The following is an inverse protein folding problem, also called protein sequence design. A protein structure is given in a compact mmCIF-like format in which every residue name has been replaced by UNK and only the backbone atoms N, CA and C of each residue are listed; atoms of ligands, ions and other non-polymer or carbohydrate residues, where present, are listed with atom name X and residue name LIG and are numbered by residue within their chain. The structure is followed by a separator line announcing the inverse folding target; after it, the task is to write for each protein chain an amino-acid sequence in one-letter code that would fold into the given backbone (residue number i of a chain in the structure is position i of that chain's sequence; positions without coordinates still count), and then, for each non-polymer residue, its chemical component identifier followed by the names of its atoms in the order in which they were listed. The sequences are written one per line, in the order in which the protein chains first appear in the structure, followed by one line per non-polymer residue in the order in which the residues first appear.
data_IF_517189491304
#
_entry.id   IF_517189491304
#
_cell.length_a   1.000
_cell.length_b   1.000
_cell.length_c   1.000
_cell.angle_alpha   90.00
_cell.angle_beta   90.00
_cell.angle_gamma   90.00
#
_symmetry.space_group_name_H-M   'P 1'
#
loop_
_entity.id
_entity.type
_entity.pdbx_description
1 polymer ?
#
# COMPACT_ATOMS: atom_id res chain seq x y z
N UNK A 1 2.20 -25.97 9.91
CA UNK A 1 0.80 -25.99 9.99
C UNK A 1 0.43 -27.32 10.93
N UNK A 2 1.17 -28.49 10.26
CA UNK A 2 0.72 -29.43 11.07
C UNK A 2 1.07 -29.55 12.67
N UNK A 3 2.57 -29.45 12.73
CA UNK A 3 3.13 -29.04 13.80
C UNK A 3 2.48 -28.70 14.95
N UNK A 4 1.71 -27.05 14.25
CA UNK A 4 1.52 -26.31 15.39
C UNK A 4 0.19 -26.71 15.56
N UNK A 5 -0.91 -27.48 14.93
CA UNK A 5 -1.81 -27.65 15.53
C UNK A 5 -2.65 -29.20 15.79
N UNK A 6 -1.58 -29.64 15.90
CA UNK A 6 -2.19 -31.52 16.18
C UNK A 6 -1.44 -31.55 17.75
N UNK A 7 -2.45 -31.64 18.05
CA UNK A 7 -2.56 -31.66 19.33
C UNK A 7 -1.80 -32.49 19.90
N UNK A 8 -0.93 -33.74 19.40
CA UNK A 8 -0.91 -34.78 20.30
C UNK A 8 1.19 -34.73 19.48
N UNK A 9 1.75 -33.41 18.45
CA UNK A 9 2.59 -33.49 18.46
C UNK A 9 2.84 -31.93 18.37
N UNK A 10 2.24 -31.14 18.99
CA UNK A 10 2.67 -29.65 18.83
C UNK A 10 3.55 -29.23 20.17
N UNK A 11 4.58 -28.48 20.05
CA UNK A 11 5.58 -28.32 20.98
C UNK A 11 4.59 -27.20 21.81
N UNK A 12 4.10 -26.01 21.12
CA UNK A 12 3.63 -25.43 21.66
C UNK A 12 2.21 -25.51 22.72
N UNK A 13 1.39 -26.66 22.24
CA UNK A 13 0.41 -27.06 22.89
C UNK A 13 0.99 -27.51 24.21
N UNK A 14 2.14 -28.80 24.14
CA UNK A 14 2.91 -29.07 24.92
C UNK A 14 3.36 -28.20 25.89
N UNK A 15 3.59 -27.47 25.66
CA UNK A 15 4.42 -26.21 26.39
C UNK A 15 3.23 -25.78 27.18
N UNK A 16 2.24 -25.31 26.69
CA UNK A 16 1.27 -24.31 27.51
C UNK A 16 0.55 -25.11 28.07
N UNK A 17 0.40 -26.49 27.73
CA UNK A 17 -0.49 -27.33 28.83
C UNK A 17 0.60 -27.79 29.85
N UNK A 18 1.81 -27.26 30.11
CA UNK A 18 2.70 -28.01 31.12
C UNK A 18 2.68 -26.77 32.17
N UNK A 19 2.35 -25.60 31.54
CA UNK A 19 2.38 -23.81 31.78
C UNK A 19 0.94 -24.31 33.01
N UNK A 20 0.24 -24.92 32.00
CA UNK A 20 -0.70 -24.86 33.04
C UNK A 20 -1.18 -25.84 34.22
N UNK A 21 -0.92 -26.72 34.10
CA UNK A 21 -0.61 -28.15 34.80
C UNK A 21 0.40 -27.02 36.44
N UNK A 22 1.43 -26.61 35.66
CA UNK A 22 1.92 -26.65 37.19
C UNK A 22 1.92 -25.08 37.89
N UNK A 23 0.71 -24.42 36.97
CA UNK A 23 0.12 -23.23 38.02
C UNK A 23 -0.88 -23.68 38.74
N UNK A 24 -1.84 -24.89 38.52
CA UNK A 24 -2.70 -25.17 38.92
C UNK A 24 -1.88 -25.95 40.42
N UNK A 25 -0.88 -26.73 40.33
CA UNK A 25 -0.06 -27.39 41.37
C UNK A 25 0.12 -26.31 42.84
N UNK A 26 0.47 -25.39 41.97
CA UNK A 26 0.89 -24.06 42.91
C UNK A 26 -0.05 -23.60 43.91
N UNK A 27 -1.53 -23.10 43.00
CA UNK A 27 -2.64 -23.08 43.48
C UNK A 27 -3.03 -24.31 44.75
N UNK A 28 -3.01 -25.42 44.55
CA UNK A 28 -3.63 -26.31 45.14
C UNK A 28 -2.34 -26.58 46.69
N UNK A 29 -1.70 -26.21 46.46
CA UNK A 29 -0.45 -26.22 47.79
C UNK A 29 -0.96 -24.76 48.34
N UNK A 30 -1.37 -24.28 47.96
CA UNK A 30 -1.69 -22.55 48.50
C UNK A 30 -3.18 -23.14 49.33
N UNK A 31 -3.70 -23.53 48.87
CA UNK A 31 -5.24 -23.79 49.27
C UNK A 31 -5.33 -25.39 49.89
N UNK A 32 -4.35 -26.00 50.49
CA UNK A 32 -4.21 -26.83 51.08
C UNK A 32 -3.64 -26.16 52.33
N UNK A 33 -2.32 -25.26 52.39
CA UNK A 33 -2.17 -24.44 53.99
C UNK A 33 -3.43 -23.70 54.42
N UNK A 34 -4.30 -23.03 53.80
CA UNK A 34 -5.16 -22.24 53.89
C UNK A 34 -6.44 -23.35 54.58
N UNK A 35 -6.65 -24.50 53.86
CA UNK A 35 -7.88 -25.46 54.40
C UNK A 35 -7.12 -25.67 55.97
N UNK A 36 -5.73 -26.28 55.93
CA UNK A 36 -5.16 -26.23 57.25
C UNK A 36 -5.47 -25.34 58.25
N UNK A 37 -4.93 -24.12 58.04
CA UNK A 37 -4.90 -22.55 58.78
C UNK A 37 -6.97 -22.51 59.39
N UNK A 38 -7.38 -22.63 58.34
CA UNK A 38 -9.22 -22.58 58.65
C UNK A 38 -9.42 -23.77 59.32
N UNK A 39 -9.29 -25.18 59.23
CA UNK A 39 -9.70 -26.57 60.13
C UNK A 39 -8.77 -26.14 61.82
N UNK A 40 -7.60 -25.17 62.03
CA UNK A 40 -6.90 -24.96 63.04
C UNK A 40 -7.98 -23.70 63.61
N UNK A 41 -8.87 -22.75 62.95
CA UNK A 41 -9.09 -21.79 63.47
C UNK A 41 -10.29 -21.98 63.92
N UNK A 42 -10.97 -22.92 63.44
CA UNK A 42 -12.23 -23.55 63.57
C UNK A 42 -12.90 -24.29 64.42
N UNK A 43 -11.36 -24.98 65.12
CA UNK A 43 -10.99 -25.53 66.32
C UNK A 43 -11.21 -24.86 67.54
N UNK A 44 -11.04 -23.60 67.34
CA UNK A 44 -10.27 -22.48 68.46
C UNK A 44 -11.61 -21.46 68.80
N UNK A 45 -12.71 -21.67 68.40
CA UNK A 45 -13.87 -20.88 68.65
C UNK A 45 -14.24 -19.26 68.85
N UNK A 46 -15.61 -19.14 68.09
CA UNK A 46 -16.06 -18.35 68.44
C UNK A 46 -17.14 -18.09 67.41
N UNK A 47 -17.81 -17.58 67.07
CA UNK A 47 -19.54 -17.32 66.64
C UNK A 47 -18.94 -15.79 66.09
N UNK A 48 -18.30 -15.46 64.92
CA UNK A 48 -19.13 -13.71 64.21
C UNK A 48 -18.87 -13.99 62.64
N UNK A 49 -19.57 -14.29 61.99
CA UNK A 49 -19.89 -14.27 60.25
C UNK A 49 -19.07 -13.13 59.85
N UNK A 50 -18.04 -13.13 59.05
CA UNK A 50 -17.46 -12.11 58.11
C UNK A 50 -18.40 -11.72 56.92
N UNK A 51 -18.59 -10.89 56.81
CA UNK A 51 -19.20 -10.59 55.48
C UNK A 51 -18.08 -10.82 54.21
N UNK A 52 -18.96 -11.38 53.69
CA UNK A 52 -18.08 -11.78 52.10
C UNK A 52 -17.47 -10.51 51.56
N UNK A 53 -16.22 -9.82 51.18
CA UNK A 53 -15.60 -8.78 50.45
C UNK A 53 -15.63 -9.70 49.36
N UNK A 54 -16.11 -8.96 48.32
CA UNK A 54 -16.02 -9.69 47.00
C UNK A 54 -15.04 -8.88 46.29
N UNK A 55 -13.81 -8.33 46.91
CA UNK A 55 -12.71 -7.59 46.77
C UNK A 55 -11.51 -8.60 46.41
N UNK A 56 -11.36 -9.75 46.48
CA UNK A 56 -10.62 -10.59 47.01
C UNK A 56 -10.22 -11.21 45.59
N UNK A 57 -9.00 -10.42 44.54
CA UNK A 57 -8.23 -10.97 43.77
C UNK A 57 -7.56 -11.76 44.21
N UNK A 58 -7.82 -13.23 43.75
CA UNK A 58 -7.28 -14.55 43.94
C UNK A 58 -5.94 -14.18 44.24
N UNK A 59 -4.90 -14.87 45.14
CA UNK A 59 -3.70 -15.43 44.89
C UNK A 59 -2.90 -15.27 43.67
N UNK A 60 -2.25 -14.32 43.25
CA UNK A 60 -1.29 -14.49 41.95
C UNK A 60 -0.29 -16.03 42.22
N UNK A 61 -0.38 -16.87 41.02
CA UNK A 61 0.22 -18.03 41.55
C UNK A 61 1.67 -17.74 40.97
N UNK A 62 2.60 -18.08 41.68
CA UNK A 62 4.50 -17.86 40.82
C UNK A 62 4.67 -18.01 39.69
N UNK A 63 3.68 -18.42 38.86
CA UNK A 63 4.04 -17.98 37.29
C UNK A 63 3.07 -17.31 36.78
N UNK A 64 2.24 -16.35 37.09
CA UNK A 64 1.71 -15.47 36.85
C UNK A 64 2.21 -13.85 36.57
N UNK A 65 3.20 -14.03 37.06
CA UNK A 65 4.22 -12.53 36.96
C UNK A 65 5.16 -12.84 35.62
N UNK A 66 5.31 -13.92 35.06
CA UNK A 66 6.44 -13.95 34.37
C UNK A 66 5.64 -14.65 33.20
N UNK A 67 4.24 -15.78 33.15
CA UNK A 67 3.81 -16.70 32.12
C UNK A 67 2.22 -15.82 31.95
N UNK A 68 1.89 -15.01 32.94
CA UNK A 68 0.75 -14.03 32.90
C UNK A 68 -0.10 -13.86 31.33
N UNK A 69 0.81 -13.52 30.73
CA UNK A 69 0.46 -13.37 29.30
C UNK A 69 0.03 -14.28 27.99
N UNK A 70 0.88 -15.25 28.45
CA UNK A 70 0.79 -16.69 28.04
C UNK A 70 -0.73 -17.36 28.45
N UNK A 71 -0.39 -17.42 29.92
CA UNK A 71 -1.50 -18.32 30.48
C UNK A 71 -3.26 -17.08 30.24
N UNK A 72 -3.21 -16.40 29.77
CA UNK A 72 -4.21 -15.67 29.57
C UNK A 72 -4.86 -15.99 28.07
N UNK A 73 -3.93 -15.90 27.55
CA UNK A 73 -4.51 -17.57 26.07
C UNK A 73 -4.91 -18.51 26.50
N UNK A 74 -4.73 -19.25 27.18
CA UNK A 74 -5.61 -20.63 27.81
C UNK A 74 -7.11 -20.27 28.06
N UNK A 75 -7.26 -19.15 28.37
CA UNK A 75 -8.90 -18.62 28.63
C UNK A 75 -8.79 -19.35 30.33
N UNK A 76 -7.91 -19.51 30.88
CA UNK A 76 -7.98 -19.20 32.57
C UNK A 76 -8.02 -18.08 33.29
N UNK A 77 -9.12 -17.32 33.11
CA UNK A 77 -9.48 -15.96 33.91
C UNK A 77 -8.84 -17.05 35.21
N UNK A 78 -7.97 -16.33 36.31
CA UNK A 78 -7.60 -16.51 37.68
C UNK A 78 -9.05 -15.34 37.87
N UNK A 79 -10.29 -15.76 38.11
CA UNK A 79 -11.12 -14.89 39.41
C UNK A 79 -11.82 -13.57 38.78
N UNK A 80 -12.44 -13.16 37.84
CA UNK A 80 -13.64 -12.21 37.66
C UNK A 80 -14.19 -11.95 36.72
N UNK A 81 -15.93 -12.28 36.84
CA UNK A 81 -16.62 -11.56 36.12
C UNK A 81 -17.26 -12.00 34.67
N UNK A 82 -17.69 -12.95 34.36
CA UNK A 82 -18.64 -13.80 32.99
C UNK A 82 -18.71 -12.28 32.71
N UNK A 83 -18.42 -11.30 32.15
CA UNK A 83 -19.11 -10.62 31.26
C UNK A 83 -18.23 -9.66 30.07
N UNK A 84 -17.75 -10.45 29.10
CA UNK A 84 -16.59 -10.41 27.87
C UNK A 84 -16.00 -11.67 27.19
N UNK A 85 -17.73 -12.61 27.08
CA UNK A 85 -16.37 -13.91 26.95
C UNK A 85 -16.42 -13.78 25.14
N UNK A 86 -16.99 -12.77 23.87
CA UNK A 86 -16.91 -12.65 22.53
C UNK A 86 -15.83 -11.64 22.18
N UNK A 87 -14.66 -11.48 23.13
CA UNK A 87 -13.56 -10.57 22.60
C UNK A 87 -12.15 -10.72 23.31
N UNK A 88 -12.29 -12.24 23.58
CA UNK A 88 -10.69 -12.40 24.60
C UNK A 88 -10.41 -13.27 23.37
N UNK A 89 -9.09 -13.31 23.33
CA UNK A 89 -7.93 -14.08 22.55
C UNK A 89 -7.81 -15.20 23.17
N UNK A 90 -7.89 -16.17 22.36
CA UNK A 90 -7.75 -17.47 22.62
C UNK A 90 -6.91 -18.53 22.24
N UNK A 91 -5.95 -18.99 22.74
CA UNK A 91 -5.20 -20.21 21.67
C UNK A 91 -6.21 -21.16 21.47
N UNK A 92 -7.27 -21.38 22.09
CA UNK A 92 -8.19 -22.05 21.21
C UNK A 92 -8.79 -22.15 19.89
N UNK A 93 -9.27 -20.70 19.92
CA UNK A 93 -9.71 -20.25 18.96
C UNK A 93 -8.70 -20.18 16.99
N UNK A 94 -7.64 -19.61 18.11
CA UNK A 94 -6.28 -19.63 16.85
C UNK A 94 -6.03 -21.07 16.44
N UNK A 95 -5.72 -22.22 17.43
CA UNK A 95 -5.70 -23.36 16.88
C UNK A 95 -6.68 -23.74 15.57
N UNK A 96 -8.24 -23.93 16.01
CA UNK A 96 -8.99 -23.75 15.21
C UNK A 96 -8.78 -23.02 13.75
N UNK A 97 -8.87 -22.11 13.92
CA UNK A 97 -8.49 -21.05 12.49
C UNK A 97 -7.43 -21.80 11.72
N UNK A 98 -5.94 -22.31 12.61
CA UNK A 98 -5.07 -22.60 12.06
C UNK A 98 -5.01 -24.18 11.46
N UNK A 99 -5.90 -24.68 12.03
CA UNK A 99 -6.74 -26.60 11.69
C UNK A 99 -7.39 -25.75 10.16
N UNK A 100 -8.21 -24.81 9.71
CA UNK A 100 -9.17 -24.57 9.24
C UNK A 100 -8.39 -24.32 7.74
N UNK A 101 -7.10 -23.51 7.51
CA UNK A 101 -6.12 -23.15 6.86
C UNK A 101 -5.37 -24.65 6.14
N UNK A 102 -4.84 -25.36 7.54
CA UNK A 102 -4.16 -26.40 7.50
C UNK A 102 -5.08 -27.76 6.52
N UNK A 103 -6.08 -27.81 7.04
CA UNK A 103 -7.19 -28.84 5.63
C UNK A 103 -7.30 -28.07 4.38
N UNK A 104 -7.59 -26.79 3.92
CA UNK A 104 -7.80 -25.86 2.88
C UNK A 104 -6.28 -26.55 2.41
N UNK A 105 -5.44 -26.38 3.18
CA UNK A 105 -3.87 -26.19 2.06
C UNK A 105 -3.60 -27.91 1.50
N UNK A 106 -4.39 -28.68 2.67
CA UNK A 106 -4.17 -30.39 2.32
C UNK A 106 -5.18 -30.73 0.76
N UNK A 107 -6.89 -29.88 1.54
CA UNK A 107 -7.12 -30.11 0.05
C UNK A 107 -7.01 -30.01 -1.35
N UNK A 108 -6.13 -28.73 -1.20
CA UNK A 108 -5.26 -28.12 -2.60
C UNK A 108 -4.34 -29.00 -2.63
N UNK A 109 -3.54 -29.36 -2.16
CA UNK A 109 -2.12 -30.72 -2.52
C UNK A 109 -2.60 -31.61 -2.92
N UNK A 110 -3.71 -32.46 -2.64
CA UNK A 110 -4.49 -33.64 -2.89
C UNK A 110 -4.92 -33.59 -4.05
N UNK A 111 -5.41 -32.30 -4.61
CA UNK A 111 -6.83 -32.14 -5.62
C UNK A 111 -5.52 -33.07 -6.93
N UNK A 112 -6.14 -33.15 -7.80
CA UNK A 112 -5.77 -33.82 -9.20
C UNK A 112 -5.18 -33.07 -10.13
N UNK A 113 -4.96 -31.15 -9.90
CA UNK A 113 -3.96 -30.79 -10.25
C UNK A 113 -3.58 -29.46 -8.72
N UNK A 114 -2.82 -29.63 -8.35
CA UNK A 114 -2.28 -29.06 -6.74
C UNK A 114 -2.12 -27.89 -7.58
N UNK A 115 -1.54 -27.29 -8.52
CA UNK A 115 -0.84 -25.92 -9.15
C UNK A 115 -1.97 -25.22 -9.54
N UNK A 116 -2.71 -25.25 -9.93
CA UNK A 116 -3.91 -25.01 -11.09
C UNK A 116 -4.89 -24.85 -9.12
N UNK A 117 -4.92 -25.26 -8.54
CA UNK A 117 -6.31 -25.25 -7.55
C UNK A 117 -4.68 -23.91 -6.47
N UNK A 118 -3.80 -24.56 -6.35
CA UNK A 118 -2.65 -23.13 -5.81
C UNK A 118 -2.66 -21.82 -6.06
N UNK A 119 -2.70 -21.77 -7.52
CA UNK A 119 -2.98 -20.59 -7.99
C UNK A 119 -4.32 -19.59 -7.59
N UNK A 120 -5.62 -20.61 -7.77
CA UNK A 120 -7.10 -20.33 -7.74
C UNK A 120 -6.58 -20.09 -6.31
N UNK A 121 -6.68 -20.06 -4.86
CA UNK A 121 -6.55 -20.16 -4.22
C UNK A 121 -5.46 -18.83 -3.20
N UNK A 122 -4.36 -18.99 -3.91
CA UNK A 122 -4.02 -17.32 -3.67
C UNK A 122 -4.98 -16.05 -4.26
N UNK A 123 -4.99 -16.24 -5.58
CA UNK A 123 -6.37 -15.42 -6.50
C UNK A 123 -7.35 -15.06 -5.77
N UNK A 124 -8.00 -15.64 -4.83
CA UNK A 124 -8.75 -15.35 -3.72
C UNK A 124 -8.05 -14.72 -2.59
N UNK A 125 -7.29 -15.04 -2.71
CA UNK A 125 -6.41 -14.29 -1.25
C UNK A 125 -5.84 -12.44 -2.04
N UNK A 126 -5.33 -12.66 -3.16
CA UNK A 126 -4.92 -10.94 -3.62
C UNK A 126 -6.52 -10.31 -4.25
N UNK A 127 -7.61 -10.97 -4.12
CA UNK A 127 -8.87 -10.51 -4.33
C UNK A 127 -9.61 -9.79 -3.35
N UNK A 128 -8.66 -10.26 -1.81
CA UNK A 128 -9.94 -9.67 -0.69
C UNK A 128 -10.81 -11.44 -0.55
N UNK A 129 -11.00 -11.90 -0.95
CA UNK A 129 -11.95 -12.65 -1.31
C UNK A 129 -11.88 -14.28 -0.39
N UNK A 130 -10.88 -14.33 0.26
CA UNK A 130 -10.48 -15.52 1.24
C UNK A 130 -10.52 -14.87 2.56
N UNK A 131 -11.74 -14.67 3.04
CA UNK A 131 -12.02 -14.35 4.71
C UNK A 131 -10.86 -15.36 5.92
N UNK A 132 -10.94 -16.87 5.29
CA UNK A 132 -10.45 -17.33 6.76
C UNK A 132 -9.36 -17.44 6.54
N UNK A 133 -8.74 -17.09 5.61
CA UNK A 133 -6.98 -17.25 5.67
C UNK A 133 -6.38 -15.90 5.92
N UNK A 134 -6.83 -14.65 5.67
CA UNK A 134 -7.00 -13.37 6.14
C UNK A 134 -7.52 -12.94 7.42
N UNK A 135 -8.27 -13.63 8.18
CA UNK A 135 -8.61 -14.08 9.37
C UNK A 135 -7.57 -14.38 10.60
N UNK A 136 -7.11 -15.33 10.00
CA UNK A 136 -6.26 -16.23 10.41
C UNK A 136 -5.06 -15.61 11.13
N UNK A 137 -4.72 -14.88 10.26
CA UNK A 137 -3.34 -14.34 9.94
C UNK A 137 -3.17 -13.01 10.58
N UNK A 138 -4.59 -12.23 10.41
CA UNK A 138 -4.62 -11.06 11.65
C UNK A 138 -5.05 -11.89 12.97
N UNK A 139 -5.34 -12.67 13.27
CA UNK A 139 -5.45 -13.22 14.92
C UNK A 139 -4.48 -13.43 15.18
N UNK A 140 -3.57 -14.03 14.52
CA UNK A 140 -2.12 -14.54 15.19
C UNK A 140 -1.58 -13.17 15.15
N UNK A 141 -1.54 -12.17 14.69
CA UNK A 141 -0.65 -10.98 14.66
C UNK A 141 -1.28 -10.30 15.79
N UNK A 142 -2.18 -10.56 16.13
CA UNK A 142 -3.39 -10.03 17.43
C UNK A 142 -2.60 -10.50 18.16
N UNK A 143 -2.55 -11.95 18.65
CA UNK A 143 -2.19 -12.89 19.52
C UNK A 143 -1.05 -12.09 19.98
N UNK A 144 0.29 -12.31 18.52
CA UNK A 144 1.52 -11.87 19.33
C UNK A 144 1.54 -10.39 20.07
N UNK A 145 0.75 -9.18 19.36
CA UNK A 145 0.61 -8.19 19.69
C UNK A 145 0.12 -7.56 21.85
N UNK A 146 -0.79 -8.64 21.98
CA UNK A 146 -1.38 -9.20 23.27
C UNK A 146 -0.98 -9.27 24.46
N UNK A 147 0.59 -10.16 23.77
CA UNK A 147 1.61 -10.51 24.73
C UNK A 147 2.24 -9.87 25.23
N UNK A 148 2.90 -8.54 25.11
CA UNK A 148 3.15 -7.32 24.95
C UNK A 148 4.99 -7.31 24.57
N UNK A 149 6.38 -6.22 24.85
CA UNK A 149 7.03 -6.25 23.75
C UNK A 149 8.09 -7.28 24.69
N UNK A 150 8.09 -8.00 25.81
CA UNK A 150 8.62 -8.73 26.62
C UNK A 150 8.31 -10.21 25.67
N UNK A 151 6.84 -10.40 25.44
CA UNK A 151 7.04 -11.52 24.35
C UNK A 151 7.07 -11.55 23.29
N UNK A 152 7.42 -10.59 22.92
CA UNK A 152 7.28 -9.92 21.51
C UNK A 152 8.00 -11.09 20.60
N UNK A 153 8.76 -11.43 20.69
CA UNK A 153 10.28 -12.24 19.73
C UNK A 153 9.28 -13.92 19.86
N UNK A 154 8.81 -14.22 21.06
CA UNK A 154 8.25 -15.35 21.05
C UNK A 154 6.79 -15.24 20.32
N UNK A 155 5.80 -14.35 20.46
CA UNK A 155 4.55 -14.03 19.87
C UNK A 155 5.29 -14.09 18.40
N UNK A 156 5.66 -13.46 17.84
CA UNK A 156 6.25 -13.21 16.52
C UNK A 156 6.54 -14.72 16.01
N UNK A 157 7.70 -15.95 16.85
CA UNK A 157 8.18 -16.73 16.31
C UNK A 157 6.73 -17.65 16.33
N UNK A 158 6.09 -17.41 16.96
CA UNK A 158 5.27 -18.88 17.44
C UNK A 158 3.72 -18.84 16.74
N UNK A 159 3.07 -17.48 16.53
CA UNK A 159 2.03 -17.75 16.30
C UNK A 159 2.17 -16.45 14.76
N UNK A 160 2.90 -15.63 14.79
CA UNK A 160 2.95 -15.40 13.17
C UNK A 160 4.26 -15.87 11.83
N UNK A 161 4.78 -16.29 12.20
CA UNK A 161 6.22 -16.51 11.45
C UNK A 161 5.66 -18.01 10.89
N UNK A 162 4.60 -18.84 11.14
CA UNK A 162 4.47 -20.30 10.94
C UNK A 162 3.43 -20.01 9.52
N UNK A 163 2.31 -19.11 9.52
CA UNK A 163 1.50 -18.40 9.21
C UNK A 163 2.10 -17.43 7.68
N UNK A 164 3.29 -16.50 8.01
CA UNK A 164 3.88 -16.27 7.18
C UNK A 164 4.80 -17.15 5.83
N UNK A 165 5.19 -17.70 6.52
CA UNK A 165 5.99 -19.28 5.84
C UNK A 165 4.74 -19.82 4.84
N UNK A 166 3.79 -19.83 5.72
CA UNK A 166 2.63 -21.07 4.60
C UNK A 166 1.95 -20.34 3.53
N UNK A 167 1.90 -18.51 4.14
CA UNK A 167 1.90 -17.48 2.78
C UNK A 167 3.03 -17.10 1.80
N UNK A 168 3.99 -17.63 1.67
CA UNK A 168 5.03 -17.11 1.01
C UNK A 168 4.88 -18.26 0.36
N UNK A 169 4.81 -19.82 0.89
CA UNK A 169 4.44 -21.19 -0.11
C UNK A 169 3.52 -20.82 -0.90
N UNK A 170 2.32 -20.36 -0.72
CA UNK A 170 1.16 -20.52 -1.22
C UNK A 170 1.00 -19.25 -2.30
N UNK A 171 1.59 -17.59 -1.77
CA UNK A 171 1.68 -16.40 -2.66
C UNK A 171 2.59 -15.99 -3.54
N UNK A 172 3.71 -16.55 -3.26
CA UNK A 172 5.40 -16.64 -3.98
C UNK A 172 4.84 -17.31 -5.61
N UNK A 173 4.62 -18.64 -5.79
CA UNK A 173 4.35 -18.76 -7.21
C UNK A 173 3.18 -17.69 -8.10
N UNK A 174 2.19 -17.45 -7.44
CA UNK A 174 1.16 -16.67 -7.92
C UNK A 174 1.36 -15.15 -8.12
N UNK A 175 2.69 -14.61 -7.21
CA UNK A 175 2.94 -13.28 -7.83
C UNK A 175 3.54 -13.46 -8.96
N UNK A 176 4.45 -14.32 -9.05
CA UNK A 176 5.08 -14.18 -10.57
C UNK A 176 3.76 -14.42 -11.64
N UNK A 177 2.58 -14.86 -11.75
CA UNK A 177 1.37 -15.17 -12.46
C UNK A 177 0.82 -13.74 -12.16
N UNK A 178 0.71 -13.04 -11.54
CA UNK A 178 0.30 -11.38 -11.46
C UNK A 178 0.95 -10.28 -12.23
N UNK A 179 2.43 -10.58 -11.83
CA UNK A 179 3.67 -9.76 -12.27
C UNK A 179 3.12 -10.30 -14.08
N UNK A 180 3.24 -11.54 -14.55
CA UNK A 180 2.98 -11.53 -15.89
C UNK A 180 1.67 -10.63 -16.27
N UNK A 181 0.83 -11.21 -15.79
CA UNK A 181 -1.15 -10.44 -16.40
C UNK A 181 -0.71 -9.21 -16.01
N UNK A 182 -0.09 -8.45 -15.34
CA UNK A 182 0.09 -6.94 -14.86
C UNK A 182 0.62 -6.69 -16.28
N UNK A 183 1.85 -6.94 -16.32
CA UNK A 183 2.78 -6.83 -17.70
C UNK A 183 2.06 -6.86 -18.83
N UNK A 184 1.08 -8.05 -19.33
CA UNK A 184 0.56 -8.28 -20.43
C UNK A 184 -0.68 -7.05 -20.55
N UNK A 185 -1.49 -7.28 -19.81
CA UNK A 185 -3.03 -6.07 -19.55
C UNK A 185 -2.60 -5.09 -19.77
N UNK A 186 -1.73 -4.34 -19.14
CA UNK A 186 -1.39 -2.80 -18.41
C UNK A 186 -0.28 -2.07 -19.22
N UNK A 187 0.66 -2.96 -18.75
CA UNK A 187 2.24 -2.33 -18.90
C UNK A 187 2.40 -2.24 -20.83
N UNK A 188 2.19 -3.39 -21.25
CA UNK A 188 2.24 -3.71 -22.93
C UNK A 188 1.42 -2.23 -23.46
N UNK A 189 0.19 -2.50 -22.98
CA UNK A 189 -0.61 -1.13 -23.61
C UNK A 189 0.04 0.10 -23.24
N UNK A 190 0.40 0.62 -22.18
CA UNK A 190 0.86 1.65 -21.76
C UNK A 190 1.98 2.36 -22.55
N UNK A 191 3.01 1.00 -23.01
CA UNK A 191 4.22 1.08 -23.50
C UNK A 191 3.87 1.84 -25.26
N UNK A 192 2.91 0.67 -25.58
CA UNK A 192 2.42 0.95 -27.03
C UNK A 192 1.95 2.90 -27.43
N UNK A 193 0.95 2.88 -25.86
CA UNK A 193 0.38 4.52 -25.95
C UNK A 193 1.32 5.74 -25.88
N UNK A 194 2.40 5.79 -24.92
CA UNK A 194 3.23 6.62 -24.66
C UNK A 194 4.78 6.35 -24.81
N UNK A 195 5.08 5.38 -25.13
CA UNK A 195 6.48 5.41 -25.19
C UNK A 195 7.28 5.88 -26.63
N UNK A 196 8.35 6.90 -26.28
CA UNK A 196 8.75 7.98 -27.20
C UNK A 196 8.10 9.14 -27.48
N UNK A 197 7.12 9.16 -26.64
CA UNK A 197 5.73 10.18 -27.11
C UNK A 197 5.94 11.46 -25.71
N UNK A 198 5.95 12.47 -26.34
CA UNK A 198 5.41 13.70 -25.46
C UNK A 198 4.75 13.65 -24.59
N UNK A 199 4.35 14.30 -23.17
CA UNK A 199 5.39 14.40 -22.34
C UNK A 199 6.75 13.32 -21.78
N UNK A 200 6.56 12.04 -21.89
CA UNK A 200 7.69 10.69 -21.80
C UNK A 200 8.98 10.81 -22.06
N UNK A 201 8.94 11.29 -23.39
CA UNK A 201 9.69 11.88 -24.13
C UNK A 201 10.54 13.11 -24.70
N UNK A 202 11.55 13.64 -25.05
CA UNK A 202 11.48 14.60 -25.94
C UNK A 202 11.48 14.31 -26.88
N UNK A 203 9.94 14.45 -27.47
CA UNK A 203 9.62 13.82 -28.70
C UNK A 203 8.82 14.76 -29.80
N UNK A 204 8.80 14.79 -30.98
CA UNK A 204 7.82 15.89 -31.32
C UNK A 204 6.33 15.23 -32.00
N UNK A 205 6.36 13.69 -31.65
CA UNK A 205 5.16 13.19 -31.34
C UNK A 205 4.77 13.08 -30.14
N UNK A 206 2.97 13.46 -29.70
CA UNK A 206 2.08 13.86 -28.47
C UNK A 206 1.91 12.44 -28.13
N UNK A 207 1.92 12.19 -26.99
CA UNK A 207 0.77 11.09 -25.67
C UNK A 207 -0.52 11.76 -26.29
N UNK A 208 -1.80 10.96 -26.38
CA UNK A 208 -3.20 11.00 -26.36
C UNK A 208 -3.50 11.47 -24.80
N UNK A 209 -3.95 12.53 -24.95
CA UNK A 209 -3.84 12.92 -23.51
C UNK A 209 -5.64 12.47 -23.20
N UNK A 210 -6.61 12.12 -23.50
CA UNK A 210 -7.56 10.91 -23.39
C UNK A 210 -7.26 9.72 -23.16
N UNK A 211 -6.11 9.25 -23.95
CA UNK A 211 -6.01 7.85 -23.29
C UNK A 211 -5.45 7.46 -22.39
N UNK A 212 -4.37 8.77 -21.63
CA UNK A 212 -3.83 9.07 -20.16
C UNK A 212 -4.95 8.82 -19.35
N UNK A 213 -6.21 9.42 -19.63
CA UNK A 213 -7.29 9.26 -18.89
C UNK A 213 -7.93 8.52 -18.45
N UNK A 214 -7.34 7.79 -19.72
CA UNK A 214 -8.13 6.21 -19.95
C UNK A 214 -7.59 4.74 -18.97
N UNK A 215 -5.42 5.02 -18.97
CA UNK A 215 -5.26 4.56 -18.16
C UNK A 215 -5.14 4.59 -16.53
N UNK A 216 -5.13 6.59 -15.79
CA UNK A 216 -5.09 6.94 -14.92
C UNK A 216 -6.57 7.42 -13.69
N UNK A 217 -7.39 7.37 -15.17
CA UNK A 217 -8.52 7.49 -13.88
C UNK A 217 -8.74 7.02 -12.54
N UNK A 218 -9.20 7.84 -11.40
CA UNK A 218 -9.56 7.14 -10.04
C UNK A 218 -10.78 6.49 -10.41
N UNK A 219 -11.07 5.45 -10.20
CA UNK A 219 -12.13 4.22 -10.12
C UNK A 219 -12.04 3.97 -11.52
N UNK A 220 -12.17 4.24 -12.19
CA UNK A 220 -12.45 3.80 -14.32
C UNK A 220 -11.35 3.51 -14.71
N UNK A 221 -10.37 3.89 -14.78
CA UNK A 221 -9.04 4.17 -15.44
C UNK A 221 -8.41 2.66 -15.03
N UNK A 222 -7.91 1.84 -16.01
CA UNK A 222 -6.72 0.59 -16.59
C UNK A 222 -6.36 -0.19 -15.21
N UNK A 223 -5.52 0.91 -14.84
CA UNK A 223 -4.96 1.11 -13.60
C UNK A 223 -5.79 1.12 -12.39
N UNK A 224 -6.19 1.52 -11.89
CA UNK A 224 -7.22 1.48 -10.82
C UNK A 224 -8.20 0.27 -11.19
N UNK A 225 -8.52 0.12 -11.93
CA UNK A 225 -9.70 -1.34 -12.22
C UNK A 225 -8.65 -2.52 -11.18
N UNK A 226 -7.24 -2.63 -12.64
CA UNK A 226 -6.37 -3.72 -12.13
C UNK A 226 -6.49 -3.64 -10.71
N UNK A 227 -5.75 -3.02 -10.08
CA UNK A 227 -5.46 -2.66 -8.88
C UNK A 227 -5.98 -3.05 -7.64
N UNK A 228 -7.69 -2.48 -7.87
CA UNK A 228 -9.02 -2.49 -7.06
C UNK A 228 -9.60 -4.26 -7.19
N UNK A 229 -9.02 -5.05 -8.44
CA UNK A 229 -9.90 -6.16 -8.82
C UNK A 229 -8.77 -7.46 -8.59
N UNK A 230 -7.71 -7.15 -8.74
CA UNK A 230 -6.34 -8.18 -8.46
C UNK A 230 -5.61 -8.05 -7.28
N UNK A 231 -5.53 -6.84 -7.14
CA UNK A 231 -4.81 -6.99 -5.42
C UNK A 231 -5.31 -6.04 -4.23
N UNK A 232 -7.03 -6.10 -4.43
CA UNK A 232 -7.63 -5.62 -2.85
C UNK A 232 -7.33 -6.43 -1.79
N UNK A 233 -6.91 -7.29 -1.86
CA UNK A 233 -6.79 -7.65 -0.75
C UNK A 233 -5.32 -7.97 0.10
N UNK A 234 -4.23 -6.79 -0.25
CA UNK A 234 -2.97 -7.13 -0.49
C UNK A 234 -2.99 -5.27 -0.10
N UNK A 235 -3.30 -4.66 -1.37
CA UNK A 235 -2.98 -3.39 -1.24
C UNK A 235 -4.86 -2.70 -1.28
N UNK A 236 -4.36 -1.18 -0.35
CA UNK A 236 -5.48 -0.66 -0.66
C UNK A 236 -4.63 0.58 -0.26
N UNK A 237 -6.25 1.96 -0.97
CA UNK A 237 -5.75 3.26 -0.95
C UNK A 237 -5.94 3.12 0.84
N UNK A 238 -5.26 4.92 0.92
CA UNK A 238 -5.34 5.62 2.19
C UNK A 238 -4.94 6.89 1.43
N UNK A 239 -6.59 7.94 1.28
CA UNK A 239 -5.98 8.87 0.43
C UNK A 239 -6.02 8.80 -1.05
N UNK A 240 -5.02 9.11 -1.62
CA UNK A 240 -4.59 9.26 -2.70
C UNK A 240 -3.58 8.34 -3.10
N UNK A 241 -2.64 7.84 -1.47
CA UNK A 241 -1.28 6.53 -2.12
C UNK A 241 -2.13 5.49 -1.88
N UNK A 242 -1.94 4.36 -2.92
CA UNK A 242 -2.13 3.00 -2.29
C UNK A 242 -0.71 2.58 -1.35
N UNK A 243 -1.07 1.37 -0.84
CA UNK A 243 -0.53 1.53 0.22
C UNK A 243 -0.65 -0.26 0.85
N UNK A 244 0.43 -0.72 0.36
CA UNK A 244 0.49 -2.27 1.22
C UNK A 244 -0.62 -2.08 2.70
N UNK A 245 -1.06 -3.82 2.32
CA UNK A 245 -1.82 -3.91 4.00
C UNK A 245 -0.75 -4.93 4.44
N UNK A 246 -0.58 -4.17 5.61
CA UNK A 246 0.71 -4.71 6.90
C UNK A 246 0.51 -6.20 6.76
N UNK A 247 -0.37 -6.46 7.36
CA UNK A 247 -0.75 -8.04 7.70
C UNK A 247 -0.83 -8.97 6.94
N UNK A 248 -1.88 -8.74 5.12
CA UNK A 248 -1.99 -9.35 4.35
C UNK A 248 -0.94 -9.68 3.15
N UNK A 249 -0.20 -8.30 3.12
CA UNK A 249 1.00 -8.58 2.76
C UNK A 249 2.36 -9.73 2.83
N UNK A 250 2.35 -10.06 4.43
CA UNK A 250 3.27 -10.79 4.91
C UNK A 250 3.80 -12.20 3.74
N UNK A 251 5.21 -11.63 3.91
CA UNK A 251 5.22 -12.94 2.86
C UNK A 251 5.54 -12.47 1.13
N UNK A 252 5.15 -11.16 1.20
CA UNK A 252 5.33 -10.68 -0.16
C UNK A 252 6.40 -9.34 -0.42
N UNK A 253 6.88 -9.27 -1.07
CA UNK A 253 7.77 -7.74 -1.41
C UNK A 253 7.46 -7.46 -2.70
N UNK A 254 6.65 -6.38 -2.72
CA UNK A 254 6.79 -5.22 -3.32
C UNK A 254 7.59 -4.61 -3.74
N UNK A 255 7.47 -4.57 -5.00
CA UNK A 255 9.01 -3.66 -6.11
C UNK A 255 8.31 -2.16 -5.85
N UNK A 256 9.24 -1.66 -5.13
CA UNK A 256 9.32 -0.07 -4.75
C UNK A 256 8.84 0.27 -5.54
N UNK A 257 9.97 0.87 -6.62
CA UNK A 257 9.82 1.30 -7.72
C UNK A 257 7.93 1.35 -8.59
N UNK A 258 7.41 -0.06 -8.72
CA UNK A 258 5.76 -0.06 -8.37
C UNK A 258 4.83 0.46 -8.06
N UNK A 259 5.34 0.65 -6.73
CA UNK A 259 4.62 1.34 -5.86
C UNK A 259 4.60 2.84 -5.61
N UNK A 260 6.48 3.89 -6.55
CA UNK A 260 6.51 4.78 -6.68
C UNK A 260 5.54 5.05 -7.74
N UNK A 261 5.46 4.36 -9.15
CA UNK A 261 5.12 4.55 -10.40
C UNK A 261 3.41 4.70 -10.13
N UNK A 262 3.04 4.11 -9.77
CA UNK A 262 1.10 3.87 -9.14
C UNK A 262 1.24 5.06 -8.42
N UNK A 263 1.55 5.31 -7.43
CA UNK A 263 1.14 6.74 -6.71
C UNK A 263 1.64 7.82 -7.23
N UNK A 264 2.38 8.07 -8.00
CA UNK A 264 2.92 9.38 -8.90
C UNK A 264 1.52 9.23 -10.20
N UNK A 265 1.02 8.33 -10.62
CA UNK A 265 -0.06 8.25 -11.56
C UNK A 265 -1.63 8.65 -10.52
N UNK A 266 -1.28 7.99 -9.49
CA UNK A 266 -2.87 8.52 -8.55
C UNK A 266 -2.76 10.29 -8.49
N UNK A 267 -1.66 10.53 -7.48
CA UNK A 267 -1.60 11.93 -7.48
C UNK A 267 -1.76 12.91 -8.71
N UNK A 268 -1.11 12.31 -9.90
CA UNK A 268 -1.68 13.23 -11.15
C UNK A 268 -2.82 13.26 -11.57
N UNK A 269 -3.49 12.09 -11.43
CA UNK A 269 -4.66 11.85 -11.36
C UNK A 269 -5.67 12.97 -10.38
N UNK A 270 -5.32 12.75 -9.13
CA UNK A 270 -6.04 14.17 -8.50
C UNK A 270 -5.94 15.64 -8.86
N UNK A 271 -4.95 15.63 -9.84
CA UNK A 271 -4.79 17.17 -10.11
C UNK A 271 -5.25 17.00 -11.48
N UNK A 272 -5.82 16.39 -12.24
CA UNK A 272 -5.68 15.91 -14.10
C UNK A 272 -7.14 15.93 -13.96
N UNK A 273 -7.82 15.79 -12.99
CA UNK A 273 -9.90 14.32 -12.94
C UNK A 273 -10.32 15.05 -11.79
N UNK A 274 -10.31 16.46 -11.32
CA UNK A 274 -10.75 17.17 -10.09
C UNK A 274 -12.43 16.82 -10.75
N UNK A 275 -12.84 16.39 -9.77
CA UNK A 275 -14.44 16.66 -9.74
C UNK A 275 -15.55 16.28 -10.78
N UNK A 276 -14.66 15.17 -11.77
CA UNK A 276 -15.54 14.85 -13.13
C UNK A 276 -14.74 15.72 -14.37
N UNK A 277 -14.36 16.34 -14.10
CA UNK A 277 -13.72 17.24 -14.89
C UNK A 277 -12.20 17.41 -15.44
N UNK A 278 -11.91 17.34 -16.72
CA UNK A 278 -10.85 17.02 -17.40
C UNK A 278 -9.85 18.27 -16.96
N UNK A 279 -9.07 18.37 -16.89
CA UNK A 279 -8.18 19.81 -17.06
C UNK A 279 -7.66 20.05 -15.50
N UNK A 280 -6.86 20.99 -15.68
CA UNK A 280 -5.88 21.48 -14.39
C UNK A 280 -6.12 23.58 -14.60
N UNK A 281 -6.51 24.04 -13.53
CA UNK A 281 -6.44 24.92 -13.12
C UNK A 281 -5.36 25.73 -12.28
N UNK A 282 -4.88 27.11 -12.85
CA UNK A 282 -3.96 27.37 -12.77
C UNK A 282 -3.78 28.99 -13.07
N UNK A 283 -3.10 29.75 -12.19
CA UNK A 283 -2.83 31.22 -12.21
C UNK A 283 -1.64 32.06 -12.87
N UNK A 284 -1.59 32.36 -13.78
CA UNK A 284 -0.34 33.15 -14.32
C UNK A 284 -0.19 34.55 -13.87
N UNK A 285 1.12 35.05 -13.42
CA UNK A 285 1.34 36.41 -13.88
C UNK A 285 2.73 37.20 -14.18
N UNK A 286 2.65 38.07 -15.43
CA UNK A 286 3.47 38.17 -16.11
C UNK A 286 4.74 38.83 -14.87
N UNK A 287 5.89 39.28 -14.85
CA UNK A 287 6.77 39.65 -14.51
C UNK A 287 7.46 41.09 -15.58
N UNK A 288 7.69 42.15 -14.56
CA UNK A 288 8.34 43.31 -15.12
C UNK A 288 9.53 42.71 -15.30
N UNK A 289 9.97 43.34 -16.62
CA UNK A 289 11.70 42.95 -17.03
C UNK A 289 11.96 44.17 -17.73
N UNK A 290 13.60 44.52 -17.08
CA UNK A 290 14.31 44.88 -18.28
C UNK A 290 14.04 45.10 -19.95
N UNK A 291 13.70 46.34 -20.68
CA UNK A 291 13.73 46.46 -21.95
C UNK A 291 12.32 45.68 -22.59
N UNK A 292 11.87 44.98 -22.23
CA UNK A 292 11.04 44.51 -22.46
C UNK A 292 9.45 45.36 -22.31
N UNK A 293 8.65 45.65 -23.49
CA UNK A 293 7.62 46.90 -23.49
C UNK A 293 6.41 46.15 -23.41
N UNK A 294 6.01 44.65 -24.37
CA UNK A 294 4.85 44.05 -24.17
C UNK A 294 5.04 42.69 -24.88
N UNK A 295 4.56 42.03 -23.76
CA UNK A 295 4.17 40.22 -23.85
C UNK A 295 2.59 39.67 -24.48
N UNK A 296 2.68 38.99 -25.42
CA UNK A 296 1.56 38.56 -25.65
C UNK A 296 1.33 37.04 -25.21
N UNK A 297 0.57 35.88 -24.56
CA UNK A 297 1.13 34.77 -24.23
C UNK A 297 -0.87 34.30 -24.27
N UNK A 298 -0.78 33.10 -25.56
CA UNK A 298 -2.05 32.85 -25.64
C UNK A 298 -1.82 31.36 -25.46
N UNK A 299 -2.53 30.96 -24.52
CA UNK A 299 -3.11 29.51 -24.47
C UNK A 299 -4.62 28.91 -24.65
N UNK A 300 -4.19 27.94 -25.30
CA UNK A 300 -5.72 27.02 -25.95
C UNK A 300 -6.57 28.27 -25.84
N UNK A 301 -6.52 29.81 -26.28
CA UNK A 301 -7.48 30.72 -27.03
C UNK A 301 -7.86 31.49 -25.47
N UNK A 302 -6.64 31.25 -23.72
CA UNK A 302 -6.54 32.32 -23.03
C UNK A 302 -5.88 33.20 -23.38
N UNK A 303 -5.87 34.49 -23.28
CA UNK A 303 -4.92 35.27 -23.77
C UNK A 303 -4.34 35.79 -22.14
N UNK A 304 -2.91 36.00 -21.84
CA UNK A 304 -2.26 37.02 -20.92
C UNK A 304 -1.66 38.20 -21.54
N UNK A 305 -2.24 39.61 -21.80
CA UNK A 305 -1.69 40.76 -22.58
C UNK A 305 -0.78 41.51 -21.54
N UNK A 306 0.36 42.10 -21.60
CA UNK A 306 1.05 42.43 -20.55
C UNK A 306 2.21 43.56 -21.26
N UNK A 307 1.93 44.67 -20.25
CA UNK A 307 2.58 45.98 -21.02
C UNK A 307 4.02 46.66 -20.16
N UNK A 308 4.50 45.35 -19.24
CA UNK A 308 5.52 46.48 -18.13
C UNK A 308 4.90 46.94 -17.54
N UNK A 309 3.38 46.92 -17.33
CA UNK A 309 2.78 47.32 -15.87
C UNK A 309 2.78 46.30 -14.68
N UNK A 310 2.41 46.55 -13.64
CA UNK A 310 2.13 45.90 -12.22
C UNK A 310 1.18 44.76 -12.62
N UNK A 311 0.99 43.79 -13.05
CA UNK A 311 0.27 42.58 -13.35
C UNK A 311 -0.40 42.05 -12.82
N UNK A 312 -1.81 41.92 -12.84
CA UNK A 312 -2.63 41.05 -11.78
C UNK A 312 -2.45 39.34 -11.97
N UNK A 313 -2.75 38.79 -11.52
CA UNK A 313 -3.48 37.26 -11.77
C UNK A 313 -4.16 36.95 -12.63
N UNK A 314 -4.16 36.07 -13.56
CA UNK A 314 -5.08 35.82 -14.33
C UNK A 314 -5.11 34.61 -14.38
N UNK A 315 -6.12 33.66 -13.86
CA UNK A 315 -6.74 32.56 -14.22
C UNK A 315 -6.85 31.37 -15.37
N UNK A 316 -5.98 30.80 -15.46
CA UNK A 316 -5.85 29.75 -16.90
C UNK A 316 -6.52 28.18 -16.61
N UNK A 317 -6.83 27.43 -17.80
CA UNK A 317 -7.51 26.02 -17.44
C UNK A 317 -6.77 25.32 -18.83
N UNK A 318 -5.67 24.47 -18.82
CA UNK A 318 -5.63 23.17 -19.75
C UNK A 318 -5.70 21.96 -18.94
N UNK A 319 -6.69 21.67 -20.57
CA UNK A 319 -6.48 21.79 -21.53
C UNK A 319 -7.37 22.68 -21.87
N UNK A 320 -7.39 23.82 -22.18
CA UNK A 320 -8.40 24.89 -22.41
C UNK A 320 -9.85 24.34 -23.65
N UNK A 321 -10.75 25.07 -23.26
CA UNK A 321 -11.75 24.58 -24.62
C UNK A 321 -12.29 25.23 -25.73
N UNK A 322 -11.15 24.82 -26.69
CA UNK A 322 -10.61 25.36 -28.41
C UNK A 322 -10.41 24.40 -29.03
N UNK A 323 -11.39 24.50 -30.42
CA UNK A 323 -10.98 24.26 -31.46
C UNK A 323 -9.16 24.13 -32.10
N UNK A 324 -8.69 24.99 -31.93
CA UNK A 324 -6.94 25.37 -31.54
C UNK A 324 -6.07 25.31 -30.33
N UNK A 325 -5.86 24.17 -29.79
CA UNK A 325 -5.02 23.77 -28.93
C UNK A 325 -3.87 24.87 -29.17
N UNK A 326 -3.09 24.78 -28.27
CA UNK A 326 -1.17 25.43 -28.36
C UNK A 326 -1.73 26.28 -27.52
N UNK A 327 0.14 26.96 -27.77
CA UNK A 327 0.55 27.67 -26.99
C UNK A 327 1.28 29.13 -27.50
N UNK A 328 1.13 30.07 -27.90
CA UNK A 328 1.56 31.11 -28.40
C UNK A 328 2.30 32.54 -27.86
N UNK A 329 3.31 32.70 -27.95
CA UNK A 329 4.19 33.95 -27.35
C UNK A 329 5.14 35.08 -28.14
N UNK A 330 4.49 36.34 -28.12
CA UNK A 330 4.77 36.94 -28.58
C UNK A 330 5.36 37.86 -27.95
N UNK A 331 6.37 39.12 -28.22
CA UNK A 331 7.02 39.84 -27.71
C UNK A 331 7.25 41.05 -28.53
N UNK A 332 7.23 42.30 -27.49
CA UNK A 332 8.67 43.34 -27.93
C UNK A 332 8.77 43.82 -26.99
N UNK A 333 10.41 44.50 -27.37
CA UNK A 333 11.18 44.80 -26.61
C UNK A 333 11.67 46.36 -27.22
N UNK A 334 12.57 47.49 -26.30
CA UNK A 334 13.14 48.60 -27.14
C UNK A 334 13.89 48.63 -27.66
N UNK A 335 14.46 47.57 -28.43
CA UNK A 335 14.95 47.15 -29.52
C UNK A 335 14.76 46.80 -30.45
N UNK A 336 13.22 46.27 -30.84
CA UNK A 336 12.76 45.46 -31.78
C UNK A 336 11.47 45.56 -31.57
N UNK A 337 10.45 45.98 -32.80
CA UNK A 337 8.97 45.53 -32.80
C UNK A 337 8.45 44.40 -32.31
N UNK A 338 7.19 43.78 -32.36
CA UNK A 338 6.51 42.86 -32.13
C UNK A 338 7.12 41.50 -32.91
N UNK A 339 7.71 40.43 -32.25
CA UNK A 339 8.44 39.32 -32.78
C UNK A 339 7.34 38.18 -32.37
N UNK A 340 7.69 36.65 -33.17
CA UNK A 340 6.98 35.68 -32.67
C UNK A 340 8.27 35.11 -31.68
N UNK A 341 7.78 34.73 -30.53
CA UNK A 341 8.89 34.31 -29.67
C UNK A 341 8.82 32.63 -29.93
N UNK A 342 7.43 31.95 -29.97
CA UNK A 342 7.54 30.51 -30.29
C UNK A 342 5.66 30.62 -30.36
N UNK A 343 5.76 29.11 -31.29
CA UNK A 343 4.73 28.40 -31.43
C UNK A 343 4.17 27.48 -31.28
N UNK A 344 3.86 26.86 -30.19
CA UNK A 344 3.55 25.05 -30.19
C UNK A 344 2.13 25.28 -30.03
N UNK A 345 1.89 24.35 -31.13
CA UNK A 345 0.93 23.95 -31.75
C UNK A 345 0.47 22.65 -31.29
N UNK A 346 -1.00 22.46 -30.92
CA UNK A 346 -1.43 20.78 -30.36
C UNK A 346 -1.93 20.93 -28.59
N UNK A 347 -2.30 19.72 -28.54
CA UNK A 347 -2.60 19.63 -26.94
C UNK A 347 -1.89 19.80 -26.24
N UNK A 348 -0.67 19.54 -26.12
CA UNK A 348 0.56 19.85 -25.02
C UNK A 348 1.33 21.27 -25.39
N UNK A 349 0.81 21.71 -26.17
CA UNK A 349 1.55 22.99 -26.90
C UNK A 349 2.15 23.92 -25.09
N UNK A 350 1.46 24.21 -24.78
CA UNK A 350 1.22 25.44 -23.46
C UNK A 350 2.70 23.98 -22.46
N UNK A 351 2.02 22.71 -22.22
CA UNK A 351 3.29 22.15 -21.54
C UNK A 351 4.53 21.84 -22.33
N UNK A 352 4.86 21.94 -23.78
CA UNK A 352 5.86 22.38 -24.31
C UNK A 352 6.70 23.29 -23.92
N UNK A 353 5.44 24.60 -24.16
CA UNK A 353 6.07 25.92 -23.49
C UNK A 353 6.74 25.96 -21.99
N UNK A 354 6.29 25.31 -21.43
CA UNK A 354 6.84 25.21 -20.02
C UNK A 354 8.12 24.08 -19.98
N UNK A 355 8.05 23.51 -20.75
CA UNK A 355 9.28 22.39 -21.00
C UNK A 355 10.46 23.01 -21.68
N UNK A 356 10.54 24.33 -22.70
CA UNK A 356 11.62 24.93 -23.09
C UNK A 356 11.85 26.49 -21.84
N UNK A 357 10.91 26.21 -20.85
CA UNK A 357 11.24 27.77 -19.46
C UNK A 357 12.13 27.28 -18.80
N UNK A 358 13.35 27.64 -18.36
CA UNK A 358 13.80 27.82 -16.92
C UNK A 358 12.38 27.97 -15.68
N UNK A 359 12.88 26.84 -15.55
CA UNK A 359 11.93 26.76 -14.22
C UNK A 359 12.34 26.94 -12.80
N UNK A 360 11.79 27.45 -11.79
CA UNK A 360 12.62 27.81 -10.54
C UNK A 360 11.52 28.01 -9.34
N UNK A 361 11.37 27.03 -8.07
CA UNK A 361 10.37 27.02 -7.76
C UNK A 361 10.77 27.96 -6.53
N UNK A 362 9.74 29.15 -6.28
CA UNK A 362 9.85 30.49 -5.07
C UNK A 362 9.07 29.58 -3.64
N UNK A 363 7.52 29.29 -4.11
CA UNK A 363 7.47 28.31 -2.98
C UNK A 363 6.88 27.03 -2.88
N UNK A 364 5.64 27.07 -2.13
CA UNK A 364 5.08 25.15 -2.39
C UNK A 364 3.95 25.86 -3.45
N UNK A 365 3.45 26.78 -4.23
CA UNK A 365 2.30 26.82 -4.72
C UNK A 365 2.91 27.41 -5.95
N UNK A 366 3.72 28.22 -6.06
CA UNK A 366 4.76 29.11 -6.94
C UNK A 366 5.65 28.81 -7.64
N UNK A 367 6.04 29.05 -8.91
CA UNK A 367 7.11 28.24 -9.85
C UNK A 367 7.50 29.66 -10.83
N UNK A 368 8.43 30.58 -10.79
CA UNK A 368 8.82 31.21 -11.61
C UNK A 368 9.06 30.70 -13.12
N UNK A 369 8.38 30.84 -14.43
CA UNK A 369 9.32 30.52 -15.81
C UNK A 369 9.77 31.16 -16.72
N UNK A 370 11.03 31.09 -17.28
CA UNK A 370 11.83 32.17 -17.55
C UNK A 370 12.39 31.50 -18.82
N UNK A 371 12.48 32.97 -19.84
CA UNK A 371 13.01 32.63 -20.99
C UNK A 371 13.93 33.64 -21.53
N UNK A 372 15.18 33.71 -22.04
CA UNK A 372 15.91 34.34 -22.93
C UNK A 372 15.66 34.66 -24.40
N UNK A 373 15.23 35.81 -24.59
CA UNK A 373 14.96 36.11 -25.85
C UNK A 373 15.96 36.76 -26.81
N UNK A 374 16.10 36.44 -27.99
CA UNK A 374 17.16 36.56 -29.20
C UNK A 374 18.07 38.34 -28.77
N UNK A 375 17.43 38.68 -28.26
CA UNK A 375 17.55 40.13 -27.75
C UNK A 375 18.83 39.77 -26.29
N UNK A 376 18.98 39.04 -25.57
CA UNK A 376 19.39 38.48 -24.13
C UNK A 376 18.26 39.57 -23.47
N UNK A 377 16.83 39.84 -23.92
CA UNK A 377 16.04 40.08 -23.01
C UNK A 377 15.44 39.09 -22.29
N UNK A 378 15.12 39.30 -20.86
CA UNK A 378 14.81 38.23 -20.23
C UNK A 378 12.95 38.30 -20.21
N UNK A 379 12.02 36.98 -20.30
CA UNK A 379 10.37 37.38 -20.12
C UNK A 379 10.42 36.10 -19.76
N UNK A 380 9.22 36.72 -18.34
CA UNK A 380 9.27 35.83 -17.14
C UNK A 380 7.58 35.85 -16.47
N UNK A 381 7.25 34.32 -15.90
CA UNK A 381 6.46 34.88 -15.69
C UNK A 381 6.01 34.03 -14.02
N UNK A 382 5.19 34.24 -13.26
CA UNK A 382 5.05 33.30 -11.65
C UNK A 382 3.88 32.71 -12.23
N UNK A 383 4.03 31.14 -12.43
CA UNK A 383 2.59 30.01 -12.06
C UNK A 383 2.52 29.65 -10.92
N UNK A 384 1.63 29.44 -10.33
CA UNK A 384 0.33 29.37 -9.30
C UNK A 384 0.06 28.49 -9.15
N UNK A 385 -0.09 27.23 -8.88
CA UNK A 385 -1.04 26.04 -8.86
C UNK A 385 -1.93 25.89 -7.83
N UNK A 386 -3.35 25.62 -7.61
CA UNK A 386 -3.66 25.29 -6.98
C UNK A 386 -4.21 23.86 -6.57
N UNK A 387 -3.22 22.97 -7.12
CA UNK A 387 -3.35 21.48 -6.79
C UNK A 387 -1.76 20.92 -7.05
N UNK A 388 -1.16 20.57 -5.71
CA UNK A 388 0.08 20.21 -6.21
C UNK A 388 1.01 21.10 -6.89
N UNK A 389 1.94 20.62 -7.99
CA UNK A 389 2.80 21.25 -8.91
C UNK A 389 1.93 22.04 -10.37
N UNK A 390 0.72 21.73 -9.88
CA UNK A 390 0.01 21.88 -11.23
C UNK A 390 0.47 21.23 -12.57
N UNK A 391 0.13 21.99 -13.62
CA UNK A 391 0.79 21.61 -14.84
C UNK A 391 2.13 21.39 -15.16
N UNK A 392 2.65 21.42 -14.02
CA UNK A 392 4.73 20.99 -13.93
C UNK A 392 4.45 19.77 -13.42
N UNK A 393 3.73 19.31 -13.29
CA UNK A 393 3.74 17.97 -12.73
C UNK A 393 3.27 16.89 -14.05
N UNK A 394 3.30 17.23 -15.13
CA UNK A 394 3.27 16.14 -16.25
C UNK A 394 4.45 16.79 -16.90
N UNK A 395 4.91 17.50 -16.53
CA UNK A 395 7.04 17.69 -16.98
C UNK A 395 7.75 16.61 -16.61
N UNK A 396 7.17 16.11 -14.63
CA UNK A 396 7.76 14.70 -14.22
C UNK A 396 7.59 13.48 -14.89
N UNK A 397 6.64 13.83 -16.06
CA UNK A 397 6.24 12.50 -16.62
C UNK A 397 7.71 11.97 -17.58
N UNK A 398 8.38 13.20 -17.61
CA UNK A 398 10.02 12.90 -18.11
C UNK A 398 10.75 11.39 -18.11
N UNK A 399 10.85 10.40 -19.18
CA UNK A 399 11.21 9.38 -18.57
C UNK A 399 10.61 8.69 -17.75
N UNK A 400 9.64 8.70 -17.36
CA UNK A 400 8.28 8.11 -16.54
C UNK A 400 8.54 6.22 -16.96
N UNK A 401 8.87 5.41 -16.73
CA UNK A 401 8.21 3.85 -17.13
C UNK A 401 7.61 3.34 -16.11
N UNK A 402 6.73 2.71 -16.35
CA UNK A 402 5.90 1.86 -15.43
C UNK A 402 6.12 0.81 -15.27
N UNK A 403 6.17 0.02 -14.23
CA UNK A 403 7.22 -0.91 -14.05
C UNK A 403 6.62 -2.87 -14.26
N UNK A 404 7.20 -3.45 -15.08
CA UNK A 404 6.78 -4.61 -15.43
C UNK A 404 6.14 -5.75 -14.43
N UNK A 405 6.74 -5.56 -13.30
CA UNK A 405 6.72 -6.42 -12.11
C UNK A 405 6.02 -5.29 -10.76
N UNK A 406 4.98 -6.20 -10.28
CA UNK A 406 4.35 -5.83 -9.00
C UNK A 406 4.89 -5.84 -7.80
N UNK A 407 5.28 -7.30 -7.80
CA UNK A 407 5.96 -8.34 -6.80
C UNK A 407 7.87 -8.43 -7.49
N UNK A 408 8.81 -7.75 -6.46
CA UNK A 408 10.23 -8.55 -6.32
C UNK A 408 9.87 -9.77 -6.38
N UNK A 409 10.15 -10.80 -7.68
CA UNK A 409 10.19 -12.05 -7.17
C UNK A 409 11.41 -12.90 -7.27
N UNK A 410 12.21 -13.14 -6.35
CA UNK A 410 13.46 -14.28 -5.86
C UNK A 410 14.09 -14.63 -7.25
N UNK A 411 14.89 -14.40 -7.99
CA UNK A 411 15.08 -15.69 -9.25
C UNK A 411 15.71 -16.82 -9.08
N UNK A 412 16.03 -16.65 -7.51
CA UNK A 412 16.30 -18.11 -6.96
C UNK A 412 15.76 -18.77 -6.39
N UNK A 413 14.72 -18.60 -6.01
CA UNK A 413 13.62 -19.11 -5.42
C UNK A 413 12.86 -19.53 -6.72
N UNK A 414 12.65 -19.34 -8.02
CA UNK A 414 11.77 -19.62 -8.66
C UNK A 414 12.81 -20.38 -9.66
N UNK A 415 14.07 -20.58 -9.43
CA UNK A 415 15.12 -21.12 -10.01
C UNK A 415 15.22 -22.59 -9.67
N UNK A 416 15.14 -22.84 -7.88
CA UNK A 416 15.10 -23.70 -7.59
C UNK A 416 13.87 -24.67 -7.34
N UNK A 417 12.60 -23.56 -7.62
CA UNK A 417 11.06 -24.39 -7.94
C UNK A 417 11.68 -25.30 -9.34
N UNK A 418 12.19 -24.78 -10.53
CA UNK A 418 11.73 -25.23 -11.79
C UNK A 418 13.37 -26.43 -11.82
N UNK A 419 14.18 -26.35 -11.08
CA UNK A 419 15.07 -27.57 -11.28
C UNK A 419 14.33 -28.51 -9.78
N UNK A 420 13.83 -28.63 -9.10
CA UNK A 420 12.89 -29.11 -8.05
C UNK A 420 11.70 -30.05 -9.30
N UNK A 421 11.42 -29.34 -9.99
CA UNK A 421 10.32 -30.27 -11.18
C UNK A 421 11.03 -30.40 -12.17
N UNK A 422 12.17 -30.60 -12.49
CA UNK A 422 13.05 -31.15 -13.72
C UNK A 422 13.49 -32.61 -13.18
N UNK A 423 14.03 -32.53 -11.79
CA UNK A 423 14.36 -33.94 -11.25
C UNK A 423 13.63 -34.90 -11.02
N UNK A 424 12.21 -34.62 -10.65
CA UNK A 424 10.86 -35.37 -11.13
C UNK A 424 10.19 -35.36 -12.32
N UNK A 425 10.73 -35.04 -13.73
CA UNK A 425 10.28 -35.47 -14.82
C UNK A 425 11.31 -36.56 -15.05
N UNK A 426 12.51 -36.42 -14.70
CA UNK A 426 13.54 -37.57 -14.89
C UNK A 426 13.65 -38.84 -14.17
N UNK A 427 12.66 -38.70 -13.30
CA UNK A 427 13.05 -40.10 -12.71
C UNK A 427 11.19 -41.05 -13.41
N UNK A 428 10.35 -40.67 -14.08
CA UNK A 428 9.56 -41.07 -14.55
C UNK A 428 9.80 -42.00 -15.71
N UNK A 429 10.91 -41.85 -16.53
CA UNK A 429 11.57 -42.48 -17.62
C UNK A 429 11.76 -43.49 -17.57
N UNK A 430 12.31 -43.68 -16.59
CA UNK A 430 13.16 -45.40 -16.94
C UNK A 430 12.31 -46.43 -16.24
N UNK A 431 11.48 -47.08 -17.22
CA UNK A 431 11.12 -48.47 -16.71
C UNK A 431 10.60 -49.04 -18.43
#
# INVERSE_FOLDING_TARGET
LTLMSDIRQSPLIALMNTLAWQGQTGQQSEGLSDSIIKSAKDLVGGKDKPAIDQSATGPQGPLDETFGPLLQLLGKNTGSNVMSADNSLSLQTYLTRVTRVRLRLQQVASASDPQEMMQTLAQTVFQGKSVDLTDTQQYGSLISASLGEEWSGFGSTMFVQPLTQAWETVLQPSAASLNDKWSRSVVANWRTAFDGRFPFAASKSDASLPMLAEFIRKDSGRIDRFLTTELNGVLHKEGSQWVPDKVNSQGLSFNPAFLRAINQLSELSDILFTDGSQGISFDLQARPVPRVVETQLTIDGQKLHYFNQMADWQSFRWPGDTYKPGAMLTWTSVNAGARLFGDYRGTWGFIRWLDQGKRQQLDRSQWMVSFTAPDDSTLQWVLRSQLGNGPLALLALRGFTLPDQIFSVDSAATAQALMANTEISDMDGIE
#
